data_IF_684418488189
#
_entry.id   IF_684418488189
#
_cell.length_a   1.000
_cell.length_b   1.000
_cell.length_c   1.000
_cell.angle_alpha   90.00
_cell.angle_beta   90.00
_cell.angle_gamma   90.00
#
_symmetry.space_group_name_H-M   'P 1'
#
loop_
_entity.id
_entity.type
_entity.pdbx_description
1 polymer ?
#
# COMPACT_ATOMS: atom_id res chain seq x y z
N UNK A 1 -0.75 -3.88 1.86
CA UNK A 1 -2.57 -3.75 1.64
C UNK A 1 -3.09 -3.37 2.90
N UNK A 2 -3.99 -3.14 3.18
CA UNK A 2 -4.89 -3.30 4.32
C UNK A 2 -6.58 -2.48 3.73
N UNK A 3 -6.91 -3.08 3.00
CA UNK A 3 -8.41 -2.88 2.68
C UNK A 3 -9.16 -2.22 3.73
N UNK A 4 -9.76 -3.20 4.85
CA UNK A 4 -11.05 -2.94 5.66
C UNK A 4 -9.99 -1.49 6.61
N UNK A 5 -9.45 -1.33 6.66
CA UNK A 5 -9.23 -0.31 8.02
C UNK A 5 -8.06 0.96 7.43
N UNK A 6 -7.80 2.00 7.60
CA UNK A 6 -7.01 2.97 7.28
C UNK A 6 -6.03 2.99 8.21
N UNK A 7 -4.79 2.41 7.85
CA UNK A 7 -3.64 3.02 9.27
C UNK A 7 -3.45 4.04 9.93
N UNK A 8 -3.79 4.80 9.09
CA UNK A 8 -3.97 6.72 9.48
C UNK A 8 -5.40 6.53 10.66
N UNK A 9 -6.38 5.52 10.55
CA UNK A 9 -7.57 5.79 11.71
C UNK A 9 -6.91 6.23 12.92
N UNK A 10 -7.83 6.44 13.55
CA UNK A 10 -7.40 6.94 15.35
C UNK A 10 -8.09 5.23 16.06
N UNK A 11 -6.95 4.99 16.50
CA UNK A 11 -7.13 3.35 17.45
C UNK A 11 -8.25 3.57 18.14
N UNK A 12 -9.30 2.38 18.73
CA UNK A 12 -10.10 2.67 19.30
C UNK A 12 -11.92 3.41 19.10
N UNK A 13 -11.25 3.63 17.15
CA UNK A 13 -13.21 3.88 16.61
C UNK A 13 -13.05 3.27 15.45
N UNK A 14 -14.35 2.86 15.37
CA UNK A 14 -15.08 1.80 14.75
C UNK A 14 -13.90 0.74 14.71
N UNK A 15 -13.72 0.38 13.37
CA UNK A 15 -13.16 -1.29 13.24
C UNK A 15 -11.43 -1.08 13.65
N UNK A 16 -10.64 0.37 13.91
CA UNK A 16 -9.30 1.21 14.21
C UNK A 16 -9.07 -0.03 15.03
N UNK A 17 -8.12 -0.55 15.17
CA UNK A 17 -7.41 -1.43 16.62
C UNK A 17 -5.65 -1.60 16.06
N UNK A 18 -5.44 -2.72 17.27
CA UNK A 18 -3.87 -2.85 17.04
C UNK A 18 -3.43 -3.17 15.77
N UNK A 19 -4.11 -3.58 14.42
CA UNK A 19 -4.17 -3.95 12.94
C UNK A 19 -3.48 -2.68 12.30
N UNK A 20 -4.49 -1.39 12.64
CA UNK A 20 -3.73 -0.06 12.66
C UNK A 20 -2.26 0.40 12.81
N UNK A 21 -2.32 -0.02 14.33
CA UNK A 21 -1.17 0.36 14.97
C UNK A 21 -0.09 -0.51 14.24
N UNK A 22 -0.11 -1.62 13.84
CA UNK A 22 0.97 -2.50 13.42
C UNK A 22 1.60 -2.24 12.13
N UNK A 23 0.26 -1.91 11.56
CA UNK A 23 0.42 -1.67 9.91
C UNK A 23 1.51 -0.42 9.48
N UNK A 24 0.93 0.64 10.44
CA UNK A 24 1.44 1.90 10.44
C UNK A 24 3.40 1.89 11.35
N UNK A 25 3.08 0.96 12.01
CA UNK A 25 4.77 1.20 12.81
C UNK A 25 5.58 0.43 12.25
N UNK A 26 4.68 -0.66 11.39
CA UNK A 26 5.77 -1.55 10.62
C UNK A 26 6.32 -1.07 9.29
N UNK A 27 5.28 -0.16 8.52
CA UNK A 27 6.25 0.41 7.84
C UNK A 27 6.62 1.85 8.35
N UNK A 28 6.56 2.25 8.86
CA UNK A 28 7.67 3.41 9.57
C UNK A 28 9.01 2.82 9.46
N UNK A 29 9.00 1.70 10.44
CA UNK A 29 10.41 0.74 10.90
C UNK A 29 10.79 0.86 9.68
N UNK A 30 10.07 -0.12 8.47
CA UNK A 30 10.99 -0.70 7.15
C UNK A 30 11.40 0.83 6.31
N UNK A 31 10.66 2.03 6.29
CA UNK A 31 11.17 3.59 5.88
C UNK A 31 12.64 3.68 6.70
N UNK A 32 12.42 3.47 7.89
CA UNK A 32 14.28 4.03 8.87
C UNK A 32 15.18 3.29 8.25
N UNK A 33 14.45 1.70 7.79
CA UNK A 33 15.77 1.27 7.05
C UNK A 33 16.06 1.02 5.69
N UNK A 34 15.19 2.34 5.07
CA UNK A 34 15.70 2.98 3.34
C UNK A 34 14.78 2.42 2.65
N UNK A 35 13.28 1.53 2.68
CA UNK A 35 12.44 0.75 2.42
C UNK A 35 11.73 1.89 2.43
N UNK A 36 11.17 2.25 0.33
CA UNK A 36 9.99 2.70 0.92
C UNK A 36 8.76 2.24 0.57
N UNK A 37 8.19 2.35 1.35
CA UNK A 37 6.53 1.87 1.45
C UNK A 37 5.22 2.70 1.15
N UNK A 38 4.34 1.83 0.16
CA UNK A 38 3.33 2.35 -0.07
C UNK A 38 1.93 1.49 0.68
N UNK A 39 1.02 2.51 0.90
CA UNK A 39 0.44 1.60 1.76
C UNK A 39 -0.89 1.84 1.38
N UNK A 40 -1.85 0.57 0.50
CA UNK A 40 -3.24 0.83 -0.32
C UNK A 40 -4.45 0.79 0.85
N UNK A 41 -5.61 1.70 0.92
CA UNK A 41 -6.15 1.31 2.03
C UNK A 41 -7.32 2.08 1.06
N UNK A 42 -8.60 1.40 1.25
CA UNK A 42 -9.97 2.11 0.82
C UNK A 42 -10.35 3.71 1.51
N UNK A 43 -10.43 4.61 0.79
CA UNK A 43 -11.12 5.37 1.32
C UNK A 43 -12.38 5.79 1.98
N UNK A 44 -12.56 6.39 3.09
CA UNK A 44 -13.37 5.99 4.21
C UNK A 44 -15.12 7.25 4.04
N UNK A 45 -13.97 8.12 3.50
CA UNK A 45 -14.47 9.79 3.67
C UNK A 45 -14.54 10.56 2.12
N UNK A 46 -15.50 11.20 1.63
CA UNK A 46 -15.30 12.22 0.78
C UNK A 46 -14.12 12.96 0.53
N UNK A 47 -13.61 13.38 1.78
CA UNK A 47 -13.17 14.36 2.60
C UNK A 47 -11.21 13.99 2.74
N UNK A 48 -11.22 12.55 2.77
CA UNK A 48 -9.91 11.55 2.44
C UNK A 48 -8.88 12.03 1.31
N UNK A 49 -7.93 12.84 1.87
CA UNK A 49 -6.75 12.76 0.29
C UNK A 49 -6.75 11.72 -0.48
N UNK A 50 -5.89 11.98 -1.86
CA UNK A 50 -6.28 10.28 -2.19
C UNK A 50 -4.83 9.86 -1.82
N UNK A 51 -3.40 11.00 -1.41
CA UNK A 51 -2.63 10.73 -1.39
C UNK A 51 -2.47 11.05 0.33
N UNK A 52 -1.39 10.17 1.31
CA UNK A 52 -1.06 11.33 2.31
C UNK A 52 0.28 10.43 2.81
N UNK A 53 1.47 11.66 3.27
CA UNK A 53 2.64 11.07 3.47
C UNK A 53 3.06 10.98 5.28
N UNK A 54 2.32 10.68 6.11
CA UNK A 54 3.16 10.56 7.04
C UNK A 54 4.06 10.57 7.80
N UNK A 55 5.33 9.59 6.82
CA UNK A 55 6.54 10.55 7.51
C UNK A 55 7.07 10.09 5.97
N UNK A 56 8.82 10.46 6.04
CA UNK A 56 9.36 9.93 5.09
C UNK A 56 9.59 8.57 4.49
N UNK A 57 9.64 8.48 3.15
CA UNK A 57 9.75 7.06 2.80
C UNK A 57 8.03 6.22 3.03
N UNK A 58 7.38 6.85 3.27
CA UNK A 58 5.90 6.44 3.64
C UNK A 58 4.54 7.01 3.02
N UNK A 59 3.97 6.16 2.09
CA UNK A 59 2.83 6.84 1.40
C UNK A 59 1.62 6.13 1.88
N UNK A 60 0.41 6.88 2.11
CA UNK A 60 -0.82 6.08 1.99
C UNK A 60 -1.35 6.76 0.92
N UNK A 61 -2.02 5.78 0.00
CA UNK A 61 -2.99 5.92 -0.77
C UNK A 61 -4.46 5.25 -0.66
N UNK A 62 -5.38 6.19 -0.50
CA UNK A 62 -6.64 6.13 0.03
C UNK A 62 -7.92 5.90 -1.49
N UNK A 63 -7.61 4.42 -1.92
CA UNK A 63 -8.45 3.83 -2.71
C UNK A 63 -10.32 3.86 -2.34
N UNK A 64 -10.39 4.84 -3.46
CA UNK A 64 -11.80 4.79 -3.70
C UNK A 64 -12.62 3.68 -4.45
N UNK A 65 -13.18 2.77 -3.22
CA UNK A 65 -14.26 1.91 -3.78
C UNK A 65 -15.06 1.40 -2.73
N UNK A 66 -16.12 1.71 -4.03
CA UNK A 66 -17.91 2.02 -2.74
C UNK A 66 -18.20 2.82 -2.38
N UNK A 67 -19.15 2.83 -1.78
CA UNK A 67 -19.68 4.52 -0.86
C UNK A 67 -18.54 4.79 0.24
N UNK A 68 -18.98 5.76 0.52
CA UNK A 68 -17.88 6.19 1.29
C UNK A 68 -18.18 5.70 2.89
N UNK A 69 -19.42 5.92 3.14
CA UNK A 69 -20.52 5.96 4.41
C UNK A 69 -21.39 4.74 4.36
N UNK A 70 -21.54 4.00 5.74
CA UNK A 70 -22.64 3.01 5.47
C UNK A 70 -22.38 1.61 4.64
N UNK A 71 -21.26 1.37 4.53
CA UNK A 71 -20.46 0.04 4.00
C UNK A 71 -20.19 -0.53 5.79
N UNK A 72 -20.61 -1.86 5.84
CA UNK A 72 -20.62 -2.78 6.60
C UNK A 72 -19.10 -3.75 5.72
N UNK A 73 -18.09 -4.20 7.16
CA UNK A 73 -16.97 -4.91 6.63
C UNK A 73 -17.21 -5.76 6.20
N UNK A 74 -18.60 -6.77 6.40
CA UNK A 74 -19.47 -8.16 5.88
C UNK A 74 -19.91 -7.75 4.28
N UNK A 75 -19.83 -6.52 4.10
CA UNK A 75 -20.02 -6.32 2.46
C UNK A 75 -18.84 -5.44 1.95
N UNK A 76 -17.60 -5.48 2.26
CA UNK A 76 -15.98 -5.10 1.84
C UNK A 76 -16.18 -6.04 0.35
N UNK A 77 -16.59 -7.41 0.79
CA UNK A 77 -15.56 -8.44 -0.35
C UNK A 77 -16.64 -7.67 -1.52
N UNK A 78 -17.37 -7.83 -1.76
CA UNK A 78 -18.25 -6.47 -3.10
C UNK A 78 -17.57 -6.40 -3.45
N UNK A 79 -16.99 -4.97 -2.73
CA UNK A 79 -15.92 -3.85 -3.72
C UNK A 79 -14.36 -4.09 -3.74
N UNK A 80 -13.74 -5.59 -3.76
CA UNK A 80 -12.49 -5.86 -4.11
C UNK A 80 -12.06 -5.28 -5.27
N UNK A 81 -13.25 -5.72 -6.18
CA UNK A 81 -13.35 -5.62 -7.55
C UNK A 81 -12.47 -3.97 -7.94
N UNK A 82 -13.58 -3.04 -7.49
CA UNK A 82 -13.32 -1.56 -7.43
C UNK A 82 -11.76 -1.20 -7.21
N UNK A 83 -11.36 -1.96 -5.86
CA UNK A 83 -10.82 -1.36 -4.92
C UNK A 83 -9.19 -2.22 -6.20
N UNK A 84 -9.39 -3.57 -6.30
CA UNK A 84 -7.97 -3.73 -7.22
C UNK A 84 -7.80 -2.90 -8.14
N UNK A 85 -8.65 -2.12 -9.02
CA UNK A 85 -9.12 -1.59 -10.33
C UNK A 85 -8.01 -0.31 -9.91
N UNK A 86 -8.40 0.04 -8.18
CA UNK A 86 -7.84 1.23 -8.12
C UNK A 86 -6.21 1.16 -7.68
N UNK A 87 -6.07 0.29 -7.52
CA UNK A 87 -4.49 -0.20 -6.67
C UNK A 87 -3.79 -0.15 -8.61
N UNK A 88 -4.01 -1.15 -9.39
CA UNK A 88 -3.57 -1.33 -10.48
C UNK A 88 -3.42 0.02 -11.45
N UNK A 89 -4.47 1.16 -11.29
CA UNK A 89 -4.29 2.46 -11.79
C UNK A 89 -3.66 2.89 -10.93
N UNK A 90 -3.12 2.70 -10.25
CA UNK A 90 -2.19 3.50 -9.28
C UNK A 90 -0.93 3.01 -9.90
N UNK A 91 -1.03 1.75 -10.21
CA UNK A 91 0.86 0.79 -10.27
C UNK A 91 0.82 1.26 -11.94
N UNK A 92 0.05 1.48 -12.78
CA UNK A 92 -0.02 1.83 -13.82
C UNK A 92 0.80 2.73 -14.19
N UNK A 93 1.15 3.94 -13.31
CA UNK A 93 1.78 5.26 -13.45
C UNK A 93 3.49 5.41 -12.98
N UNK A 94 3.83 4.03 -12.55
CA UNK A 94 4.81 3.38 -12.45
C UNK A 94 5.54 2.50 -13.91
N UNK A 95 6.81 2.58 -13.07
CA UNK A 95 7.22 1.76 -14.34
C UNK A 95 7.12 0.35 -14.04
N UNK A 96 7.14 -0.53 -15.25
CA UNK A 96 6.97 -1.84 -14.59
C UNK A 96 7.88 -2.94 -13.47
N UNK A 97 7.45 -3.47 -12.66
CA UNK A 97 8.18 -3.92 -11.54
C UNK A 97 9.07 -3.01 -10.38
N UNK A 98 8.15 -1.50 -10.42
CA UNK A 98 8.29 -0.77 -9.11
C UNK A 98 8.17 -1.50 -8.24
N UNK A 99 7.03 -2.25 -7.78
CA UNK A 99 7.07 -3.11 -6.36
C UNK A 99 7.66 -3.95 -6.14
N UNK A 100 8.78 -4.33 -5.34
CA UNK A 100 9.44 -5.37 -5.33
C UNK A 100 8.57 -6.91 -4.33
N UNK A 101 7.99 -5.96 -3.81
CA UNK A 101 6.76 -7.24 -3.09
C UNK A 101 5.53 -6.65 -2.29
N UNK A 102 4.84 -7.03 -2.53
CA UNK A 102 3.32 -7.24 -2.30
C UNK A 102 3.21 -7.46 -0.73
N UNK A 103 2.88 -6.80 0.31
CA UNK A 103 2.22 -7.41 1.65
C UNK A 103 1.29 -6.80 1.61
N UNK A 104 0.39 -7.99 2.22
CA UNK A 104 -1.49 -7.79 2.02
C UNK A 104 -1.52 -8.32 4.21
N UNK A 105 -2.30 -7.25 4.26
CA UNK A 105 -2.84 -7.38 5.58
C UNK A 105 -4.11 -8.13 6.13
N UNK A 106 -4.39 -8.81 6.56
CA UNK A 106 -5.99 -9.67 6.48
C UNK A 106 -6.25 -9.94 5.16
N UNK A 107 -7.38 -11.00 5.57
CA UNK A 107 -7.28 -12.15 3.71
C UNK A 107 -8.58 -11.29 3.01
N UNK A 108 -9.10 -10.21 3.48
CA UNK A 108 -9.14 -8.90 2.07
C UNK A 108 -8.39 -8.55 1.27
N UNK A 109 -7.69 -8.05 1.87
CA UNK A 109 -5.92 -7.20 1.36
C UNK A 109 -5.27 -8.75 0.55
N UNK A 110 -5.67 -10.11 1.42
CA UNK A 110 -4.84 -11.40 0.54
C UNK A 110 -5.30 -11.32 -0.84
N UNK A 111 -6.35 -11.39 -1.33
CA UNK A 111 -7.63 -11.84 -2.40
C UNK A 111 -7.06 -10.67 -3.01
N UNK A 112 -6.96 -9.14 -2.93
CA UNK A 112 -6.28 -8.37 -3.67
C UNK A 112 -5.26 -8.05 -4.30
N UNK A 113 -4.06 -8.62 -3.33
CA UNK A 113 -2.63 -9.03 -3.24
C UNK A 113 -2.41 -10.08 -4.70
N UNK A 114 -2.79 -11.08 -4.57
CA UNK A 114 -3.03 -12.69 -5.40
C UNK A 114 -3.85 -11.93 -6.75
N UNK A 115 -4.79 -11.49 -7.15
CA UNK A 115 -5.22 -10.90 -8.19
C UNK A 115 -4.09 -9.39 -8.77
N UNK A 116 -3.91 -8.68 -8.36
CA UNK A 116 -2.35 -7.90 -8.62
C UNK A 116 -1.24 -8.67 -8.92
N UNK A 117 -0.78 -9.81 -8.02
CA UNK A 117 0.43 -10.08 -8.77
C UNK A 117 0.38 -11.20 -9.84
N UNK A 118 -0.23 -10.84 -10.85
CA UNK A 118 0.09 -11.71 -12.27
C UNK A 118 0.16 -10.40 -13.11
N UNK A 119 -0.33 -9.30 -12.99
CA UNK A 119 0.19 -7.88 -13.99
C UNK A 119 1.27 -7.52 -13.41
N UNK A 120 1.39 -7.05 -11.74
CA UNK A 120 2.89 -6.66 -11.09
C UNK A 120 3.78 -7.51 -11.55
N UNK A 121 4.08 -8.39 -12.40
CA UNK A 121 5.34 -9.15 -12.42
C UNK A 121 5.99 -9.49 -11.04
N UNK A 122 5.64 -9.29 -10.10
CA UNK A 122 5.86 -9.89 -8.80
C UNK A 122 5.56 -11.50 -8.77
N UNK A 123 6.92 -11.93 -7.95
CA UNK A 123 6.49 -13.25 -8.20
C UNK A 123 6.46 -13.60 -6.22
N UNK A 124 5.20 -13.83 -6.06
CA UNK A 124 5.15 -14.45 -4.61
C UNK A 124 6.14 -15.55 -4.10
N UNK A 125 7.17 -14.97 -3.27
CA UNK A 125 7.90 -15.38 -2.30
C UNK A 125 9.58 -15.99 -3.25
N UNK A 126 10.16 -15.09 -3.10
CA UNK A 126 11.46 -15.67 -3.40
C UNK A 126 12.48 -14.37 -3.48
N UNK A 127 13.47 -13.85 -2.59
CA UNK A 127 14.45 -13.29 -2.04
C UNK A 127 15.08 -12.87 -3.76
N UNK A 128 14.83 -11.69 -4.45
CA UNK A 128 16.00 -10.85 -5.10
C UNK A 128 16.62 -9.73 -5.17
N UNK A 129 17.43 -9.28 -4.11
CA UNK A 129 17.67 -8.13 -4.00
C UNK A 129 18.54 -7.93 -5.13
N UNK A 130 18.38 -6.43 -6.26
CA UNK A 130 18.89 -6.47 -6.90
C UNK A 130 19.62 -5.11 -6.10
N UNK A 131 21.48 -5.26 -6.39
CA UNK A 131 21.90 -4.35 -5.99
C UNK A 131 21.59 -2.80 -6.70
N UNK A 132 21.33 -1.61 -6.20
CA UNK A 132 20.81 -0.22 -6.75
C UNK A 132 22.85 -0.11 -7.09
N UNK A 133 22.40 0.40 -8.81
CA UNK A 133 23.81 0.94 -9.03
C UNK A 133 23.87 2.32 -8.77
N UNK A 134 24.86 2.12 -8.17
CA UNK A 134 25.68 3.40 -7.96
C UNK A 134 25.83 3.96 -8.53
N UNK A 135 25.55 5.90 -8.45
CA UNK A 135 26.28 6.52 -9.18
C UNK A 135 27.53 6.77 -9.08
N UNK A 136 28.20 6.23 -10.28
CA UNK A 136 29.66 6.98 -10.12
C UNK A 136 29.78 8.39 -10.26
N UNK A 137 30.02 9.33 -9.05
CA UNK A 137 30.68 10.39 -8.85
C UNK A 137 32.29 10.46 -9.56
N UNK A 138 32.05 10.62 -11.31
CA UNK A 138 33.31 11.08 -12.09
C UNK A 138 33.63 12.46 -11.26
N UNK A 139 34.85 12.08 -10.22
CA UNK A 139 35.55 13.67 -9.83
C UNK A 139 36.58 13.49 -11.47
N UNK A 140 36.39 14.83 -11.66
CA UNK A 140 37.40 15.10 -12.66
C UNK A 140 38.60 15.88 -11.91
N UNK A 141 39.38 15.45 -11.39
CA UNK A 141 40.93 16.30 -11.01
C UNK A 141 40.93 17.06 -12.41
N UNK A 142 41.96 18.37 -12.49
CA UNK A 142 42.62 18.71 -13.44
C UNK A 142 43.80 18.81 -12.00
#
# INVERSE_FOLDING_TARGET
MSVHTSPLAQPGTGDAGGMNVYVLQTALHMARRGVEVEIFTRATSSADPPVVSPAPGVVVRNVVAGPFEGLDKNDLPTQLCAFTAGVLRAEANHEPGFYDIVHSHYWLSGQVGMAGAGPLGGTTGAHRAHPRRGQERRTRRR
#
